data_IF_114322769590
#
_entry.id   IF_114322769590
#
_cell.length_a   1.000
_cell.length_b   1.000
_cell.length_c   1.000
_cell.angle_alpha   90.00
_cell.angle_beta   90.00
_cell.angle_gamma   90.00
#
_symmetry.space_group_name_H-M   'P 1'
#
loop_
_entity.id
_entity.type
_entity.pdbx_description
1 polymer ?
#
# COMPACT_ATOMS: atom_id res chain seq x y z
N UNK A 1 -28.24 -23.65 -26.56
CA UNK A 1 -28.58 -23.41 -25.34
C UNK A 1 -29.12 -22.17 -24.98
N UNK A 2 -30.22 -21.40 -24.23
CA UNK A 2 -31.09 -20.64 -24.72
C UNK A 2 -30.55 -19.72 -23.38
N UNK A 3 -29.78 -18.51 -23.57
CA UNK A 3 -29.81 -17.59 -22.67
C UNK A 3 -30.84 -17.05 -21.57
N UNK A 4 -32.26 -17.48 -22.18
CA UNK A 4 -33.40 -17.09 -21.18
C UNK A 4 -33.47 -18.15 -20.53
N UNK A 5 -33.42 -19.39 -20.41
CA UNK A 5 -33.41 -20.30 -19.71
C UNK A 5 -32.57 -19.85 -18.42
N UNK A 6 -31.41 -19.61 -18.38
CA UNK A 6 -30.56 -19.45 -17.59
C UNK A 6 -30.82 -18.41 -16.97
N UNK A 7 -31.62 -17.21 -17.68
CA UNK A 7 -31.93 -16.11 -16.83
C UNK A 7 -33.62 -16.84 -15.72
N UNK A 8 -34.02 -17.19 -16.43
CA UNK A 8 -34.89 -17.91 -15.35
C UNK A 8 -34.60 -18.69 -13.92
N UNK A 9 -33.48 -19.23 -14.06
CA UNK A 9 -32.64 -20.01 -13.20
C UNK A 9 -31.97 -19.23 -12.53
N UNK A 10 -31.70 -17.98 -12.72
CA UNK A 10 -31.44 -16.64 -12.17
C UNK A 10 -32.31 -16.40 -10.82
N UNK A 11 -33.25 -15.91 -11.73
CA UNK A 11 -34.44 -15.33 -11.35
C UNK A 11 -34.89 -16.35 -10.02
N UNK A 12 -34.90 -17.31 -10.41
CA UNK A 12 -35.32 -18.71 -9.32
C UNK A 12 -34.12 -18.94 -8.05
N UNK A 13 -32.95 -18.53 -8.23
CA UNK A 13 -31.72 -18.91 -7.43
C UNK A 13 -31.83 -17.41 -6.54
N UNK A 14 -32.04 -16.19 -6.74
CA UNK A 14 -32.30 -14.96 -6.38
C UNK A 14 -33.59 -14.94 -5.28
N UNK A 15 -34.51 -15.77 -5.55
CA UNK A 15 -35.65 -16.11 -4.42
C UNK A 15 -34.98 -16.98 -3.59
N UNK A 16 -34.72 -18.45 -3.92
CA UNK A 16 -33.75 -18.99 -2.69
C UNK A 16 -32.76 -18.40 -1.59
N UNK A 17 -32.17 -17.74 -2.88
CA UNK A 17 -31.47 -16.50 -1.73
C UNK A 17 -31.72 -15.94 -0.87
N UNK A 18 -32.59 -14.74 -1.21
CA UNK A 18 -33.83 -14.27 -0.18
C UNK A 18 -34.33 -15.22 1.10
N UNK A 19 -34.92 -16.06 0.28
CA UNK A 19 -35.00 -17.31 1.43
C UNK A 19 -33.98 -17.85 2.35
N UNK A 20 -32.82 -17.76 2.01
CA UNK A 20 -31.75 -18.16 2.64
C UNK A 20 -31.27 -19.50 2.43
N UNK A 21 -32.50 -20.28 1.81
CA UNK A 21 -31.88 -21.78 0.93
C UNK A 21 -30.49 -21.59 0.31
N UNK A 22 -29.53 -21.43 0.54
CA UNK A 22 -28.35 -21.16 0.26
C UNK A 22 -28.11 -22.56 -1.05
N UNK A 23 -28.09 -23.66 -0.46
CA UNK A 23 -28.10 -24.80 -0.92
C UNK A 23 -28.93 -25.06 -2.10
N UNK A 24 -29.80 -24.45 -1.96
CA UNK A 24 -30.49 -24.72 -3.29
C UNK A 24 -30.60 -23.52 -4.22
N UNK A 25 -30.03 -22.23 -4.14
CA UNK A 25 -30.09 -21.26 -4.53
C UNK A 25 -28.85 -21.75 -5.74
N UNK A 26 -27.63 -22.16 -4.76
CA UNK A 26 -26.25 -22.76 -5.80
C UNK A 26 -26.27 -23.65 -6.33
N UNK A 27 -27.54 -24.50 -6.36
CA UNK A 27 -27.79 -25.22 -7.15
C UNK A 27 -28.34 -24.71 -9.05
N UNK A 28 -29.13 -23.72 -8.35
CA UNK A 28 -29.59 -23.25 -9.35
C UNK A 28 -28.78 -21.99 -10.20
N UNK A 29 -28.23 -21.47 -9.70
CA UNK A 29 -27.01 -20.52 -9.72
C UNK A 29 -25.87 -21.95 -11.10
N UNK A 30 -25.34 -23.00 -10.47
CA UNK A 30 -24.92 -23.48 -11.10
C UNK A 30 -25.16 -24.11 -12.34
N UNK A 31 -26.46 -24.52 -12.52
CA UNK A 31 -27.13 -25.08 -13.33
C UNK A 31 -26.89 -23.89 -14.39
N UNK A 32 -27.54 -22.54 -14.05
CA UNK A 32 -27.42 -21.92 -14.61
C UNK A 32 -26.07 -21.19 -15.69
N UNK A 33 -24.86 -21.09 -15.01
CA UNK A 33 -23.77 -21.52 -15.89
C UNK A 33 -23.36 -22.67 -16.45
N UNK A 34 -23.90 -23.41 -16.15
CA UNK A 34 -23.96 -24.86 -17.01
C UNK A 34 -24.42 -24.03 -18.35
N UNK A 35 -25.72 -24.16 -18.32
CA UNK A 35 -26.77 -23.44 -19.27
C UNK A 35 -26.02 -22.37 -20.21
N UNK A 36 -25.46 -21.49 -19.52
CA UNK A 36 -25.37 -20.19 -20.46
C UNK A 36 -23.82 -20.11 -19.77
N UNK A 37 -22.48 -20.32 -19.88
CA UNK A 37 -21.52 -20.04 -19.36
C UNK A 37 -21.08 -18.58 -19.00
N UNK A 38 -20.96 -17.69 -20.46
CA UNK A 38 -20.92 -16.14 -20.27
C UNK A 38 -21.84 -15.37 -19.57
N UNK A 39 -22.30 -15.96 -17.94
CA UNK A 39 -23.68 -15.16 -17.69
C UNK A 39 -23.00 -15.12 -16.38
N UNK A 40 -22.31 -13.31 -16.31
CA UNK A 40 -21.92 -13.07 -15.31
C UNK A 40 -22.40 -12.93 -14.11
N UNK A 41 -23.73 -12.40 -14.15
CA UNK A 41 -24.82 -12.48 -12.73
C UNK A 41 -25.09 -14.16 -12.17
N UNK A 42 -24.84 -14.95 -13.08
CA UNK A 42 -25.15 -16.25 -12.25
C UNK A 42 -23.77 -16.61 -11.58
N UNK A 43 -22.42 -16.78 -12.59
CA UNK A 43 -21.22 -17.16 -11.13
C UNK A 43 -20.87 -15.80 -10.08
N UNK A 44 -21.51 -14.71 -10.64
CA UNK A 44 -21.68 -14.14 -9.47
C UNK A 44 -22.59 -14.48 -7.79
N UNK A 45 -23.63 -14.87 -8.65
CA UNK A 45 -24.88 -15.52 -7.29
C UNK A 45 -24.09 -16.60 -6.76
N UNK A 46 -23.84 -17.31 -7.75
CA UNK A 46 -22.82 -18.61 -7.46
C UNK A 46 -22.03 -18.44 -6.39
N UNK A 47 -21.16 -17.50 -6.73
CA UNK A 47 -20.19 -17.07 -5.65
C UNK A 47 -20.57 -16.63 -3.86
N UNK A 48 -21.60 -15.56 -3.89
CA UNK A 48 -22.83 -15.54 -3.30
C UNK A 48 -23.11 -16.38 -2.35
N UNK A 49 -23.99 -17.61 -2.71
CA UNK A 49 -24.07 -18.11 -2.42
C UNK A 49 -22.68 -19.59 -1.91
N UNK A 50 -22.22 -19.64 -2.31
CA UNK A 50 -21.40 -20.77 -1.93
C UNK A 50 -20.26 -19.91 -0.72
N UNK A 51 -20.14 -18.89 -0.46
CA UNK A 51 -20.11 -17.57 0.51
C UNK A 51 -20.84 -18.14 1.98
N UNK A 52 -22.19 -17.81 1.63
CA UNK A 52 -22.90 -18.33 2.84
C UNK A 52 -22.34 -19.52 3.26
N UNK A 53 -22.56 -20.87 2.52
CA UNK A 53 -22.30 -21.88 3.07
C UNK A 53 -20.54 -22.10 3.46
N UNK A 54 -20.09 -20.90 3.96
CA UNK A 54 -18.72 -21.27 4.43
C UNK A 54 -17.41 -22.04 3.46
N UNK A 55 -17.73 -22.19 1.99
CA UNK A 55 -16.89 -22.62 1.30
C UNK A 55 -16.32 -21.46 -0.07
N UNK A 56 -15.33 -20.71 0.80
CA UNK A 56 -14.31 -20.06 -0.07
C UNK A 56 -14.09 -19.89 -0.90
N UNK A 57 -13.40 -21.20 -1.41
CA UNK A 57 -12.67 -21.78 -2.24
C UNK A 57 -12.94 -21.85 -3.36
N UNK A 58 -14.41 -22.49 -3.44
CA UNK A 58 -15.39 -22.39 -4.43
C UNK A 58 -15.60 -21.09 -5.06
N UNK A 59 -16.14 -20.66 -3.89
CA UNK A 59 -16.75 -18.98 -4.11
C UNK A 59 -15.45 -18.34 -5.12
N UNK A 60 -14.66 -18.39 -4.40
CA UNK A 60 -13.48 -17.44 -4.80
C UNK A 60 -13.76 -17.54 -6.80
N UNK A 61 -13.23 -19.08 -7.16
CA UNK A 61 -13.59 -19.86 -8.57
C UNK A 61 -15.33 -18.86 -9.36
N UNK A 62 -15.87 -18.75 -8.53
CA UNK A 62 -17.18 -18.39 -9.27
C UNK A 62 -16.59 -17.21 -9.38
N UNK A 63 -16.20 -16.12 -8.60
CA UNK A 63 -16.10 -14.94 -8.67
C UNK A 63 -15.08 -14.50 -9.52
N UNK A 64 -13.95 -15.36 -9.73
CA UNK A 64 -12.87 -15.19 -10.67
C UNK A 64 -13.60 -15.32 -12.39
N UNK A 65 -14.31 -16.01 -12.34
CA UNK A 65 -15.22 -16.42 -14.06
C UNK A 65 -16.36 -14.81 -13.90
N UNK A 66 -17.20 -14.67 -12.73
CA UNK A 66 -18.01 -13.28 -13.21
C UNK A 66 -17.15 -12.41 -13.30
N UNK A 67 -15.99 -11.97 -12.26
CA UNK A 67 -15.34 -10.58 -12.68
C UNK A 67 -14.21 -10.69 -14.77
N UNK A 68 -14.00 -12.25 -14.79
CA UNK A 68 -13.81 -12.19 -16.22
C UNK A 68 -14.31 -11.92 -16.97
N UNK A 69 -16.24 -12.23 -16.64
CA UNK A 69 -16.89 -11.61 -18.05
C UNK A 69 -17.40 -10.36 -17.42
N UNK A 70 -17.44 -9.50 -16.49
CA UNK A 70 -17.97 -8.63 -15.93
C UNK A 70 -16.75 -7.58 -15.47
N UNK A 71 -15.90 -7.43 -15.84
CA UNK A 71 -14.48 -6.71 -15.13
C UNK A 71 -14.54 -5.28 -14.32
N UNK A 72 -15.88 -4.85 -14.61
CA UNK A 72 -16.46 -3.46 -13.38
C UNK A 72 -17.15 -3.96 -12.83
N UNK A 73 -18.11 -4.98 -12.75
CA UNK A 73 -18.56 -5.18 -11.25
C UNK A 73 -18.27 -4.93 -10.04
N UNK A 74 -18.53 -3.71 -9.22
CA UNK A 74 -18.22 -3.57 -7.94
C UNK A 74 -18.32 -4.76 -6.94
N UNK A 75 -19.50 -5.15 -7.07
CA UNK A 75 -20.03 -6.21 -5.99
C UNK A 75 -19.50 -7.51 -6.65
N UNK A 76 -19.16 -7.93 -7.38
CA UNK A 76 -18.37 -9.33 -7.83
C UNK A 76 -16.94 -9.26 -7.29
N UNK A 77 -16.18 -7.77 -7.68
CA UNK A 77 -15.25 -7.80 -7.40
C UNK A 77 -14.86 -7.31 -5.75
N UNK A 78 -15.97 -7.11 -4.77
CA UNK A 78 -16.13 -6.84 -3.48
C UNK A 78 -16.58 -8.49 -2.84
N UNK A 79 -17.34 -9.37 -3.69
CA UNK A 79 -17.21 -10.83 -3.00
C UNK A 79 -16.01 -11.83 -3.55
N UNK A 80 -15.22 -11.39 -4.22
CA UNK A 80 -14.40 -11.70 -5.11
C UNK A 80 -12.81 -11.65 -3.93
N UNK A 81 -13.10 -10.06 -3.43
CA UNK A 81 -11.97 -9.77 -2.24
C UNK A 81 -12.36 -10.36 -1.14
N UNK A 82 -13.33 -10.72 -0.72
CA UNK A 82 -13.62 -11.72 0.81
C UNK A 82 -13.41 -13.04 0.03
N UNK A 83 -13.82 -13.48 -0.66
CA UNK A 83 -13.76 -14.94 -1.06
C UNK A 83 -12.18 -15.40 -0.96
N UNK A 84 -11.11 -14.28 -1.82
CA UNK A 84 -9.81 -14.53 -1.64
C UNK A 84 -8.75 -14.12 -0.52
N UNK A 85 -9.63 -13.45 0.69
CA UNK A 85 -9.09 -13.07 2.06
C UNK A 85 -9.31 -14.36 2.53
N UNK A 86 -10.77 -14.59 2.20
CA UNK A 86 -10.59 -16.27 3.62
C UNK A 86 -10.15 -17.45 2.92
N UNK A 87 -9.85 -17.12 1.74
CA UNK A 87 -8.64 -18.41 1.38
C UNK A 87 -7.17 -18.19 1.30
N UNK A 88 -6.63 -16.81 2.06
CA UNK A 88 -5.74 -16.53 2.39
C UNK A 88 -4.63 -15.78 1.16
N UNK A 89 -5.26 -15.70 -0.02
CA UNK A 89 -4.86 -15.40 -1.16
C UNK A 89 -4.81 -13.98 -1.28
N UNK A 90 -3.71 -13.33 -0.49
CA UNK A 90 -4.07 -12.04 -0.32
C UNK A 90 -3.86 -10.92 -1.40
N UNK A 91 -2.45 -11.70 -2.34
CA UNK A 91 -2.62 -10.16 -3.67
C UNK A 91 -3.87 -10.25 -4.19
N UNK A 92 -4.81 -11.43 -4.26
CA UNK A 92 -5.74 -11.12 -5.06
C UNK A 92 -6.78 -10.81 -4.37
N UNK A 93 -6.97 -11.18 -3.37
CA UNK A 93 -8.00 -9.90 -2.32
C UNK A 93 -7.52 -8.40 -2.43
N UNK A 94 -6.31 -8.12 -2.32
CA UNK A 94 -6.48 -6.40 -2.22
C UNK A 94 -6.13 -6.11 -4.18
N UNK A 95 -5.88 -7.28 -4.78
CA UNK A 95 -5.97 -6.39 -5.98
C UNK A 95 -7.34 -6.04 -6.48
N UNK A 96 -8.31 -7.37 -6.05
CA UNK A 96 -9.99 -6.71 -6.27
C UNK A 96 -10.57 -5.51 -4.89
N UNK A 97 -9.87 -5.41 -3.95
CA UNK A 97 -10.65 -4.80 -3.17
C UNK A 97 -10.13 -3.51 -3.60
N UNK A 98 -9.01 -2.83 -4.29
CA UNK A 98 -8.15 -1.79 -4.67
C UNK A 98 -9.41 -1.27 -6.14
N UNK A 99 -9.77 -2.29 -6.90
CA UNK A 99 -10.74 -2.05 -7.78
C UNK A 99 -11.97 -1.56 -7.27
N UNK A 100 -12.68 -3.03 -6.22
CA UNK A 100 -13.85 -2.49 -5.69
C UNK A 100 -13.99 -0.92 -5.53
N UNK A 101 -13.01 -0.41 -5.08
CA UNK A 101 -13.06 0.82 -3.62
C UNK A 101 -12.64 1.99 -5.46
N UNK A 102 -11.81 1.82 -6.40
CA UNK A 102 -11.79 2.68 -7.45
C UNK A 102 -13.28 2.73 -8.01
N UNK A 103 -14.04 1.86 -8.29
CA UNK A 103 -15.35 2.04 -8.28
C UNK A 103 -16.44 1.96 -8.05
N UNK A 104 -16.18 2.02 -6.65
CA UNK A 104 -17.05 2.53 -5.41
C UNK A 104 -16.37 3.82 -3.89
N UNK A 105 -15.95 4.23 -4.08
CA UNK A 105 -14.82 4.70 -3.11
C UNK A 105 -15.40 4.78 -2.01
N UNK A 106 -17.01 5.15 -2.18
CA UNK A 106 -17.73 5.08 -0.22
C UNK A 106 -17.42 4.26 0.03
N UNK A 107 -17.33 2.79 -0.64
CA UNK A 107 -17.39 1.84 0.46
C UNK A 107 -16.20 1.14 0.81
N UNK A 108 -15.16 2.48 1.26
CA UNK A 108 -13.65 2.42 1.82
C UNK A 108 -14.11 1.70 3.82
N UNK A 109 -15.44 2.94 4.05
CA UNK A 109 -16.03 2.33 5.44
C UNK A 109 -16.40 0.89 5.81
N UNK A 110 -17.50 0.64 4.75
CA UNK A 110 -17.37 -0.82 4.97
C UNK A 110 -16.76 -1.99 4.94
N UNK A 111 -15.66 -1.27 4.06
CA UNK A 111 -14.53 -2.45 4.23
C UNK A 111 -13.49 -2.79 4.99
N UNK A 112 -13.94 -1.27 5.61
CA UNK A 112 -13.24 -0.86 7.38
C UNK A 112 -13.86 -2.40 8.52
N UNK A 113 -15.50 -1.93 8.32
CA UNK A 113 -16.13 -3.28 9.08
C UNK A 113 -16.05 -4.52 8.55
N UNK A 114 -14.97 -5.50 8.00
CA UNK A 114 -14.99 -5.99 7.70
C UNK A 114 -13.83 -6.86 7.87
N UNK A 115 -13.63 -7.51 8.69
CA UNK A 115 -12.28 -7.92 9.51
C UNK A 115 -11.62 -8.57 8.32
N UNK A 116 -11.94 -9.34 7.33
CA UNK A 116 -11.13 -9.92 6.62
C UNK A 116 -10.53 -9.19 5.24
N UNK A 117 -11.29 -8.43 5.18
CA UNK A 117 -10.96 -7.33 4.35
C UNK A 117 -10.24 -5.97 5.16
N UNK A 118 -10.40 -5.41 6.55
CA UNK A 118 -9.62 -4.52 6.70
C UNK A 118 -8.11 -4.77 6.72
N UNK A 119 -7.57 -6.06 7.22
CA UNK A 119 -6.12 -5.61 7.16
C UNK A 119 -5.60 -6.12 5.79
N UNK A 120 -6.23 -5.32 4.68
CA UNK A 120 -6.03 -4.86 3.01
C UNK A 120 -5.95 -3.68 3.00
N UNK A 121 -6.96 -3.26 3.48
CA UNK A 121 -6.98 -2.03 3.35
C UNK A 121 -5.59 -0.85 3.95
N UNK A 122 -4.69 -1.58 4.76
CA UNK A 122 -4.07 -0.38 5.27
C UNK A 122 -2.70 -1.05 4.60
N UNK A 123 -1.90 -0.53 3.92
CA UNK A 123 -0.25 -1.32 3.22
C UNK A 123 -0.26 -1.84 1.91
N UNK A 124 0.62 -1.17 1.22
CA UNK A 124 0.69 -1.55 -0.17
C UNK A 124 1.35 -3.20 -0.09
N UNK A 125 0.77 -4.35 -0.42
CA UNK A 125 0.98 -5.46 -0.84
C UNK A 125 2.51 -5.67 -1.77
N UNK A 126 2.37 -4.80 -2.40
CA UNK A 126 3.24 -4.48 -3.55
C UNK A 126 4.35 -3.87 -2.85
N UNK A 127 4.69 -2.58 -2.26
CA UNK A 127 6.15 -2.49 -1.72
C UNK A 127 6.44 -3.39 -0.58
N UNK A 128 5.25 -4.40 -0.11
CA UNK A 128 5.63 -4.64 1.11
C UNK A 128 6.85 -6.25 0.30
N UNK A 129 5.99 -6.70 -0.96
CA UNK A 129 6.33 -7.92 -1.09
C UNK A 129 7.98 -7.29 -2.18
N UNK A 130 8.43 -6.55 -3.37
CA UNK A 130 9.35 -5.73 -3.35
C UNK A 130 10.33 -5.57 -2.29
N UNK A 131 9.76 -5.37 -0.95
CA UNK A 131 10.74 -4.89 -0.24
C UNK A 131 11.57 -6.55 0.22
N UNK A 132 10.63 -7.24 0.52
CA UNK A 132 10.94 -8.61 1.02
C UNK A 132 11.91 -9.62 0.22
N UNK A 133 12.22 -9.10 -1.26
CA UNK A 133 12.82 -9.45 -2.19
C UNK A 133 14.21 -8.85 -2.07
N UNK A 134 14.43 -7.95 -1.27
CA UNK A 134 15.54 -7.17 -1.12
C UNK A 134 16.11 -6.90 -0.05
N UNK A 135 15.34 -7.36 1.08
CA UNK A 135 15.62 -7.07 2.94
C UNK A 135 14.56 -8.68 3.18
N UNK A 136 14.83 -9.95 3.19
CA UNK A 136 14.42 -10.96 3.52
C UNK A 136 13.48 -11.04 4.96
N UNK A 137 14.52 -10.07 5.68
CA UNK A 137 13.50 -10.04 7.24
C UNK A 137 13.67 -8.53 7.46
N UNK A 138 12.48 -8.67 8.45
CA UNK A 138 12.27 -7.39 8.87
C UNK A 138 11.30 -7.14 9.89
N UNK A 139 11.23 -6.36 10.46
CA UNK A 139 9.75 -6.17 11.80
C UNK A 139 9.06 -4.96 11.20
N UNK A 140 7.75 -4.47 11.38
CA UNK A 140 7.06 -3.49 11.18
C UNK A 140 6.47 -3.10 12.15
N UNK A 141 5.79 -1.64 12.19
CA UNK A 141 4.93 -0.78 13.25
C UNK A 141 4.38 -0.25 12.52
N UNK A 142 2.94 0.33 12.91
CA UNK A 142 2.07 1.06 11.82
C UNK A 142 1.88 2.29 12.34
N UNK A 143 1.84 3.12 11.32
CA UNK A 143 2.27 4.91 11.95
C UNK A 143 0.53 5.81 11.30
N UNK A 144 -0.63 6.34 12.20
CA UNK A 144 -1.71 6.57 11.71
C UNK A 144 -1.98 7.84 11.08
N UNK A 145 -2.24 8.43 10.47
CA UNK A 145 -2.87 10.17 10.22
C UNK A 145 -3.58 10.35 11.09
N UNK A 146 -3.30 11.55 11.51
CA UNK A 146 -3.71 12.41 12.96
C UNK A 146 -5.02 12.84 12.90
N UNK A 147 -5.47 13.23 11.51
CA UNK A 147 -6.71 13.67 11.31
C UNK A 147 -7.58 12.33 10.09
N UNK A 148 -6.96 11.62 9.96
CA UNK A 148 -7.43 10.54 9.29
C UNK A 148 -7.16 9.32 9.38
N UNK A 149 -7.81 8.21 10.79
CA UNK A 149 -7.48 7.22 11.43
C UNK A 149 -7.48 5.66 9.82
N UNK A 150 -7.92 6.09 8.95
CA UNK A 150 -7.72 5.49 8.20
C UNK A 150 -6.69 5.18 7.27
N UNK A 151 -5.96 5.88 7.00
CA UNK A 151 -4.45 6.36 6.64
C UNK A 151 -3.64 6.03 7.09
N UNK A 152 -2.98 4.70 7.29
CA UNK A 152 -1.65 4.39 7.78
C UNK A 152 -0.67 4.47 6.98
N UNK A 153 0.76 4.30 7.28
CA UNK A 153 1.63 4.23 6.77
C UNK A 153 2.50 3.20 7.61
N UNK A 154 2.50 2.05 7.30
CA UNK A 154 4.14 0.91 7.84
C UNK A 154 5.49 1.04 7.72
N UNK A 155 6.16 1.63 8.88
CA UNK A 155 7.37 1.14 8.82
C UNK A 155 8.44 0.45 8.65
N UNK A 156 8.76 -0.72 7.45
CA UNK A 156 9.83 -1.97 8.14
C UNK A 156 11.21 -1.09 8.88
N UNK A 157 11.73 -2.24 9.53
CA UNK A 157 13.20 -1.52 10.29
C UNK A 157 13.98 -3.02 10.25
N UNK A 158 15.06 -2.53 9.42
CA UNK A 158 16.06 -3.82 8.79
C UNK A 158 17.53 -3.52 10.14
N UNK A 159 18.04 -4.48 10.61
CA UNK A 159 18.98 -4.30 10.97
C UNK A 159 20.22 -4.82 10.38
N UNK A 160 21.71 -4.28 10.60
CA UNK A 160 22.71 -4.41 9.74
C UNK A 160 22.56 -4.62 8.22
N UNK A 161 21.74 -3.30 7.82
CA UNK A 161 21.82 -2.40 6.68
C UNK A 161 21.67 -1.01 7.03
N UNK A 162 22.52 -0.43 5.50
CA UNK A 162 23.25 -1.09 4.88
C UNK A 162 24.45 -1.85 5.33
N UNK A 163 25.31 -1.39 6.77
CA UNK A 163 26.05 -2.04 7.22
C UNK A 163 26.17 -3.01 8.35
N UNK A 164 27.04 -3.12 8.68
CA UNK A 164 26.84 -4.21 10.24
C UNK A 164 26.36 -3.02 10.93
N UNK A 165 25.73 -3.02 12.16
CA UNK A 165 25.42 -2.01 13.15
C UNK A 165 24.90 -1.01 12.85
N UNK A 166 24.60 -1.04 11.39
CA UNK A 166 23.18 -0.03 11.12
C UNK A 166 22.06 -0.63 10.84
N UNK A 167 20.56 0.52 11.07
CA UNK A 167 19.28 -0.06 10.79
C UNK A 167 18.79 1.04 9.74
N UNK A 168 18.12 0.44 9.27
CA UNK A 168 17.07 0.78 7.95
C UNK A 168 16.00 1.08 8.31
N UNK A 169 14.91 1.59 8.08
CA UNK A 169 13.75 2.41 7.67
C UNK A 169 13.06 2.75 7.00
N UNK A 170 12.29 2.04 6.50
CA UNK A 170 11.88 2.12 4.94
C UNK A 170 9.89 2.36 5.02
N UNK A 171 9.54 3.03 4.98
CA UNK A 171 7.95 3.18 4.95
C UNK A 171 7.67 2.46 4.00
N UNK A 172 6.27 1.45 4.20
CA UNK A 172 5.64 1.12 3.12
C UNK A 172 4.06 1.22 3.31
N UNK A 173 3.37 1.88 2.04
CA UNK A 173 2.23 2.06 1.88
C UNK A 173 2.22 3.59 1.40
N UNK A 174 3.18 4.10 1.43
CA UNK A 174 3.47 5.81 0.61
C UNK A 174 3.30 5.70 -1.06
N UNK A 175 3.82 4.50 -1.30
CA UNK A 175 3.49 4.10 -3.03
C UNK A 175 1.99 4.22 -3.23
N UNK A 176 1.14 3.86 -2.21
CA UNK A 176 -0.23 3.89 -2.22
C UNK A 176 -1.08 5.25 -2.60
N UNK A 177 -0.22 6.51 -2.54
CA UNK A 177 -0.42 7.84 -2.77
C UNK A 177 -0.29 7.90 -4.41
N UNK A 178 -1.54 8.38 -5.06
CA UNK A 178 -1.50 8.58 -6.23
C UNK A 178 -1.27 9.92 -6.61
N UNK A 179 -0.20 10.33 -7.38
CA UNK A 179 -0.01 11.44 -8.11
C UNK A 179 -0.40 11.78 -9.27
N UNK A 180 -1.22 13.55 -8.99
CA UNK A 180 -1.86 13.93 -10.20
C UNK A 180 -1.31 13.62 -11.82
N UNK A 181 0.01 13.32 -11.63
CA UNK A 181 1.23 12.77 -12.82
C UNK A 181 1.35 11.79 -12.76
N UNK A 182 0.53 10.64 -13.40
CA UNK A 182 0.22 9.15 -13.09
C UNK A 182 1.17 8.36 -14.39
N UNK A 183 2.64 9.18 -14.43
CA UNK A 183 4.00 8.95 -15.26
C UNK A 183 4.95 9.09 -14.35
N UNK A 184 4.64 9.44 -13.33
CA UNK A 184 5.79 8.99 -11.85
C UNK A 184 5.27 7.97 -11.37
N UNK A 185 6.85 7.82 -11.00
CA UNK A 185 7.22 6.41 -10.08
C UNK A 185 6.08 6.48 -8.52
N UNK A 186 5.70 5.30 -8.05
CA UNK A 186 5.39 5.36 -7.04
C UNK A 186 6.62 5.34 -5.76
N UNK A 187 6.46 5.84 -4.74
CA UNK A 187 7.58 5.97 -3.97
C UNK A 187 7.35 5.32 -2.47
N UNK A 188 8.37 4.62 -2.04
CA UNK A 188 8.61 4.81 -0.23
C UNK A 188 9.68 5.51 -0.31
N UNK A 189 9.97 5.67 1.07
CA UNK A 189 10.85 6.72 1.54
C UNK A 189 11.68 5.80 2.74
N UNK A 190 12.97 5.83 2.43
CA UNK A 190 14.07 5.16 3.30
C UNK A 190 15.26 6.23 3.57
N UNK A 191 15.28 5.28 5.09
CA UNK A 191 16.93 5.83 6.18
C UNK A 191 17.08 5.28 6.72
N UNK A 192 18.21 5.58 6.55
CA UNK A 192 19.78 5.12 7.97
C UNK A 192 20.39 5.78 9.01
N UNK A 193 20.21 4.93 10.43
CA UNK A 193 20.61 5.14 11.18
C UNK A 193 21.46 4.32 11.84
N UNK A 194 23.26 4.69 12.68
CA UNK A 194 23.64 4.24 13.47
C UNK A 194 23.14 3.61 15.03
N UNK A 195 21.48 4.67 14.78
CA UNK A 195 21.19 4.38 16.34
C UNK A 195 19.63 3.69 16.12
N UNK A 196 19.81 2.67 16.90
CA UNK A 196 17.82 1.85 17.37
C UNK A 196 17.04 2.88 17.47
N UNK A 197 16.29 3.46 16.94
CA UNK A 197 14.93 4.07 17.78
C UNK A 197 13.93 4.30 16.97
N UNK A 198 13.00 4.49 17.62
CA UNK A 198 11.51 4.59 16.77
C UNK A 198 11.33 5.98 16.35
N UNK A 199 12.30 6.77 16.34
CA UNK A 199 11.93 8.35 16.25
C UNK A 199 12.02 8.30 14.38
N UNK A 200 12.93 7.37 13.71
CA UNK A 200 13.24 7.72 12.30
C UNK A 200 11.84 6.96 11.67
N UNK A 201 10.55 6.04 11.67
CA UNK A 201 9.87 5.58 11.58
C UNK A 201 8.46 6.62 12.04
N UNK A 202 8.87 7.51 13.12
CA UNK A 202 7.80 8.52 13.01
C UNK A 202 8.16 9.57 11.83
N UNK A 203 9.41 9.90 11.97
CA UNK A 203 9.83 10.85 10.73
C UNK A 203 9.57 10.12 9.37
N UNK A 204 9.75 9.31 8.66
CA UNK A 204 8.97 8.88 7.65
C UNK A 204 7.60 8.82 7.31
N UNK A 205 6.73 8.32 8.70
CA UNK A 205 5.45 8.18 8.12
C UNK A 205 4.66 9.67 8.36
N UNK A 206 5.15 10.95 9.06
CA UNK A 206 5.26 12.13 9.05
C UNK A 206 5.24 12.57 7.92
N UNK A 207 6.19 12.36 7.64
CA UNK A 207 6.78 12.60 5.89
C UNK A 207 6.27 12.11 4.99
N UNK A 208 5.81 10.92 4.81
CA UNK A 208 4.78 10.63 4.01
C UNK A 208 3.58 10.96 4.01
N UNK A 209 2.98 11.32 5.37
CA UNK A 209 1.53 12.33 5.50
C UNK A 209 1.87 13.81 4.50
N UNK A 210 2.52 14.11 5.02
CA UNK A 210 2.79 15.97 4.92
C UNK A 210 3.36 16.12 3.58
N UNK A 211 3.69 14.87 2.45
CA UNK A 211 4.10 15.01 1.26
C UNK A 211 2.93 14.69 0.60
N UNK A 212 1.66 13.37 1.43
CA UNK A 212 0.43 13.00 0.22
C UNK A 212 -0.46 14.17 0.52
N UNK A 213 -0.29 14.62 1.44
CA UNK A 213 -1.48 16.04 2.19
C UNK A 213 -1.37 17.05 1.06
N UNK A 214 -0.01 17.76 0.41
CA UNK A 214 0.08 18.75 0.02
C UNK A 214 0.23 18.08 -1.47
N UNK A 215 0.09 16.97 -1.87
CA UNK A 215 0.78 16.57 -3.19
C UNK A 215 1.75 16.90 -3.85
N UNK A 216 2.79 16.65 -2.61
CA UNK A 216 3.84 17.19 -2.81
C UNK A 216 5.11 16.65 -3.29
N UNK A 217 5.66 16.12 -5.01
CA UNK A 217 6.38 14.72 -5.12
C UNK A 217 7.59 15.07 -4.89
N UNK A 218 8.43 13.99 -3.54
CA UNK A 218 9.67 14.32 -3.24
C UNK A 218 10.62 13.86 -4.10
N UNK A 219 10.55 15.16 -5.30
CA UNK A 219 12.20 14.58 -6.43
C UNK A 219 13.79 14.68 -5.47
N UNK A 220 14.75 13.90 -6.18
CA UNK A 220 15.65 14.03 -4.94
C UNK A 220 16.09 15.09 -5.59
N UNK A 221 17.15 15.91 -4.53
CA UNK A 221 17.85 17.17 -4.73
C UNK A 221 16.54 18.12 -3.59
N UNK A 222 15.71 17.54 -3.53
CA UNK A 222 14.45 18.88 -2.52
C UNK A 222 14.67 18.51 -0.81
N UNK A 223 14.25 19.95 -0.55
CA UNK A 223 14.44 20.02 1.12
C UNK A 223 12.54 20.30 1.25
N UNK A 224 12.68 19.41 2.34
CA UNK A 224 11.54 19.81 3.21
C UNK A 224 11.90 20.25 4.75
N UNK A 225 10.91 21.44 5.05
CA UNK A 225 11.49 22.25 6.32
C UNK A 225 10.51 21.94 7.41
N UNK A 226 11.39 21.35 8.35
CA UNK A 226 10.89 21.92 9.70
C UNK A 226 10.38 20.15 9.97
N UNK A 227 10.16 19.41 9.35
CA UNK A 227 9.70 17.84 9.09
C UNK A 227 9.47 17.03 10.92
N UNK A 228 11.27 17.66 11.14
CA UNK A 228 11.83 16.60 12.47
C UNK A 228 11.35 17.69 13.61
N UNK A 229 11.58 19.19 13.35
CA UNK A 229 11.04 20.16 14.38
C UNK A 229 9.68 19.72 14.72
N UNK A 230 8.45 20.03 13.98
CA UNK A 230 7.52 19.90 14.28
C UNK A 230 7.25 18.08 15.08
N UNK A 231 8.30 17.42 15.08
CA UNK A 231 7.54 16.11 15.92
C UNK A 231 8.24 16.39 17.58
N UNK A 232 8.64 17.35 18.39
CA UNK A 232 8.70 17.75 19.15
C UNK A 232 9.95 17.37 20.05
N UNK A 233 10.46 16.41 19.18
CA UNK A 233 11.79 15.57 20.06
C UNK A 233 13.17 16.56 20.17
N UNK A 234 12.91 16.97 21.54
CA UNK A 234 13.68 18.32 21.94
C UNK A 234 15.21 18.26 21.17
N UNK A 235 16.23 17.69 21.79
CA UNK A 235 17.01 17.94 21.27
C UNK A 235 17.20 17.14 19.35
N UNK A 236 16.97 16.18 19.01
CA UNK A 236 17.26 15.84 17.39
C UNK A 236 16.62 16.62 16.31
N UNK A 237 15.18 17.58 17.31
CA UNK A 237 14.42 18.90 16.41
C UNK A 237 15.36 19.78 16.42
N UNK A 238 16.25 20.12 17.45
CA UNK A 238 16.52 21.52 17.25
C UNK A 238 18.00 21.24 16.18
N UNK A 239 18.71 20.02 16.80
CA UNK A 239 20.10 20.01 15.44
C UNK A 239 19.45 20.02 14.38
N UNK A 240 18.98 18.70 13.63
CA UNK A 240 18.09 18.41 12.72
C UNK A 240 16.46 18.78 12.18
N UNK A 241 16.55 19.81 12.15
CA UNK A 241 14.84 19.78 12.22
C UNK A 241 14.48 19.47 10.59
N UNK A 242 15.14 19.74 9.62
CA UNK A 242 14.65 19.32 8.21
C UNK A 242 15.14 18.22 7.33
N UNK A 243 14.39 17.74 6.48
CA UNK A 243 14.93 16.68 5.58
C UNK A 243 15.57 16.83 3.96
N UNK A 244 16.30 16.53 3.76
CA UNK A 244 16.97 16.30 2.48
C UNK A 244 16.56 15.11 1.60
N UNK A 245 15.77 14.95 0.31
CA UNK A 245 15.66 14.00 -0.70
C UNK A 245 16.48 13.57 -1.56
N UNK A 246 16.90 12.14 -1.45
CA UNK A 246 18.23 11.91 -2.34
C UNK A 246 17.80 10.49 -2.60
N UNK A 247 18.58 10.14 -3.41
CA UNK A 247 18.94 8.96 -4.10
C UNK A 247 19.80 7.94 -2.59
N UNK A 248 19.09 6.80 -2.53
CA UNK A 248 19.46 5.45 -1.86
C UNK A 248 20.58 4.96 -1.59
N UNK A 249 21.82 5.38 -2.56
CA UNK A 249 23.02 5.18 -2.73
C UNK A 249 23.90 4.23 -1.79
N UNK A 250 23.54 4.63 -0.56
CA UNK A 250 23.99 3.35 1.05
C UNK A 250 24.14 1.96 0.40
N UNK A 251 22.51 1.82 -0.09
CA UNK A 251 22.46 0.57 -0.03
C UNK A 251 22.34 -0.42 -1.09
N UNK A 252 22.94 0.31 -2.54
CA UNK A 252 23.84 -0.62 -3.76
C UNK A 252 22.52 -1.04 -4.26
N UNK A 253 21.17 -0.57 -3.98
CA UNK A 253 19.66 -1.51 -4.24
C UNK A 253 20.03 -1.51 -6.31
N UNK A 254 19.24 -2.21 -6.58
CA UNK A 254 18.61 -2.03 -8.61
C UNK A 254 17.19 -1.42 -8.07
N UNK A 255 16.97 0.12 -8.55
CA UNK A 255 15.72 0.54 -8.70
C UNK A 255 15.49 1.05 -9.85
N UNK A 256 14.09 0.84 -10.45
CA UNK A 256 12.83 0.26 -9.46
C UNK A 256 12.84 -1.17 -8.46
N UNK A 257 12.69 -0.89 -7.08
CA UNK A 257 12.03 -1.82 -6.64
C UNK A 257 11.26 -2.82 -7.31
N UNK A 258 10.27 -2.22 -8.05
CA UNK A 258 9.26 -3.31 -9.08
C UNK A 258 9.02 -2.13 -10.30
N UNK A 259 9.21 -2.85 -11.00
CA UNK A 259 8.84 -2.43 -12.43
C UNK A 259 7.87 -2.35 -12.96
N UNK A 260 6.88 -3.00 -12.25
CA UNK A 260 5.09 -2.61 -13.18
C UNK A 260 4.81 -1.72 -12.92
N UNK A 261 4.06 -1.48 -13.85
CA UNK A 261 3.36 0.41 -14.01
C UNK A 261 2.11 0.26 -13.14
N UNK A 262 2.34 1.57 -12.38
CA UNK A 262 3.19 2.33 -12.40
C UNK A 262 4.28 1.88 -11.27
N UNK A 263 5.96 1.83 -11.71
CA UNK A 263 6.73 1.51 -10.48
C UNK A 263 7.18 1.71 -9.94
N UNK A 264 7.91 0.90 -8.30
CA UNK A 264 7.71 1.85 -7.12
C UNK A 264 9.63 1.92 -7.25
N UNK A 265 9.55 2.44 -6.65
CA UNK A 265 10.93 3.36 -6.09
C UNK A 265 11.43 3.62 -4.93
N UNK A 266 12.56 3.90 -4.55
CA UNK A 266 12.97 4.31 -3.31
C UNK A 266 13.60 6.03 -3.34
N UNK A 267 13.16 6.58 -2.18
CA UNK A 267 14.01 7.95 -2.10
C UNK A 267 14.27 8.19 -0.39
N UNK A 268 15.68 8.34 -0.77
CA UNK A 268 16.45 8.28 0.68
C UNK A 268 16.08 9.85 1.06
N UNK A 269 15.65 9.60 2.73
CA UNK A 269 15.04 11.01 3.91
C UNK A 269 16.81 11.40 4.69
N UNK A 270 17.18 12.37 4.30
CA UNK A 270 18.46 12.69 5.07
C UNK A 270 18.12 13.83 6.05
N UNK A 271 17.97 13.65 7.46
CA UNK A 271 17.95 14.94 8.26
C UNK A 271 19.12 15.21 8.64
N UNK A 272 18.70 16.71 8.28
CA UNK A 272 19.77 18.17 8.06
C UNK A 272 19.31 19.57 8.51
N UNK A 273 20.24 20.22 9.06
CA UNK A 273 20.24 20.74 9.58
C UNK A 273 19.87 22.04 9.42
N UNK A 274 19.52 23.41 10.32
CA UNK A 274 19.04 24.67 9.53
C UNK A 274 20.36 25.67 8.76
N UNK A 275 21.76 24.93 9.18
CA UNK A 275 23.10 25.63 9.12
C UNK A 275 23.09 24.91 7.19
N UNK A 276 23.12 23.26 6.86
CA UNK A 276 22.66 22.83 5.90
C UNK A 276 21.69 23.34 5.54
N UNK A 277 20.47 23.58 5.71
CA UNK A 277 19.11 24.47 4.60
C UNK A 277 19.69 25.23 4.05
N UNK A 278 20.64 26.81 4.56
CA UNK A 278 20.98 27.76 4.07
C UNK A 278 21.72 27.41 3.38
N UNK A 279 21.80 26.95 3.32
CA UNK A 279 23.54 26.00 1.98
C UNK A 279 22.99 25.45 0.87
N UNK A 280 22.22 24.85 1.47
CA UNK A 280 21.34 23.96 -0.01
C UNK A 280 20.90 25.22 -0.99
N UNK A 281 19.76 26.28 -0.14
CA UNK A 281 19.27 27.66 -0.84
C UNK A 281 20.47 27.98 -1.38
N UNK A 282 21.66 28.22 -0.83
CA UNK A 282 22.47 28.82 -1.78
C UNK A 282 22.81 28.30 -2.78
N UNK A 283 23.00 27.17 -2.69
CA UNK A 283 23.98 26.29 -4.01
C UNK A 283 23.03 24.52 -4.12
N UNK A 284 22.07 24.62 -4.48
CA UNK A 284 21.13 23.50 -4.40
C UNK A 284 21.56 22.08 -5.46
N UNK A 285 22.37 22.66 -6.31
CA UNK A 285 23.46 21.76 -7.08
C UNK A 285 24.37 20.70 -6.26
N UNK A 286 25.13 21.50 -5.95
CA UNK A 286 26.67 21.65 -5.20
C UNK A 286 26.47 21.08 -3.64
N UNK A 287 24.77 20.97 -3.27
CA UNK A 287 25.08 20.91 -1.63
C UNK A 287 25.19 19.38 -1.44
N UNK A 288 25.52 18.22 -2.10
CA UNK A 288 25.43 16.88 -1.73
C UNK A 288 27.19 16.39 -1.80
N UNK A 289 27.99 17.42 -2.53
CA UNK A 289 29.05 17.74 -2.59
C UNK A 289 30.20 18.66 -1.32
N UNK A 290 29.12 19.44 -0.94
CA UNK A 290 29.41 20.22 0.54
C UNK A 290 29.39 19.25 1.52
N UNK A 291 28.18 18.52 1.56
CA UNK A 291 28.16 17.07 2.93
C UNK A 291 29.09 16.26 2.25
N UNK A 292 29.98 15.96 1.75
CA UNK A 292 30.94 14.92 1.01
C UNK A 292 32.15 15.38 1.77
N UNK A 293 32.55 17.14 1.26
CA UNK A 293 33.44 17.45 1.71
C UNK A 293 33.88 17.55 3.15
N UNK A 294 32.55 17.74 3.86
CA UNK A 294 32.77 18.03 5.75
C UNK A 294 33.27 16.53 6.26
N UNK A 295 32.57 15.48 5.44
CA UNK A 295 32.67 14.15 5.73
C UNK A 295 31.04 13.78 6.92
N UNK A 296 30.19 14.26 6.44
CA UNK A 296 29.30 14.57 7.54
C UNK A 296 28.43 13.04 7.17
N UNK A 297 28.82 12.62 8.43
CA UNK A 297 27.81 11.41 8.35
C UNK A 297 26.73 11.29 8.92
N UNK A 298 25.76 11.28 7.26
CA UNK A 298 24.50 11.17 7.62
C UNK A 298 23.67 10.05 8.18
N UNK A 299 24.30 8.91 8.22
CA UNK A 299 23.80 8.16 9.48
C UNK A 299 23.81 8.21 10.96
N UNK A 300 24.82 9.33 11.53
CA UNK A 300 24.67 10.22 12.79
C UNK A 300 23.56 10.53 13.18
N UNK A 301 22.27 10.47 13.73
CA UNK A 301 21.27 11.09 13.91
C UNK A 301 21.86 12.11 15.21
N UNK A 302 22.82 11.70 15.77
CA UNK A 302 23.72 12.60 17.17
C UNK A 302 24.96 13.77 16.61
N UNK A 303 24.98 13.62 15.08
CA UNK A 303 25.76 14.42 14.35
C UNK A 303 25.04 16.09 14.29
N UNK A 304 26.24 17.14 15.10
CA UNK A 304 26.00 18.70 15.29
C UNK A 304 25.32 19.10 13.64
N UNK A 305 24.64 20.18 13.91
CA UNK A 305 23.58 20.84 13.15
C UNK A 305 25.21 21.47 12.40
#
# INVERSE_FOLDING_TARGET
MTQAAADSLVAEAHELFRAEKFPDAAARFEKATQLFPPHALAWKGLGHALLCMGKPHEAARAFDHAIGLAPHSATALWGGAVAHADVGNKVVAQSYLRRTLALQPSWVEMARGVPSLAQYLAVSTRAADALRNVFPTFSTRSYRHSADQARAIDVARIINQPQFSQFTYISIGFSNHQWADAARPRLELIMSTVIDTDICGQILANLAFHLSDNNFFPEPGVMVRDVIGALGVTDLSQRLPHVYITVPRLWKLELPLDESPPAITLAQVVPVSEAEYVRWRANVVGFEGSLAERKADISDLRRPG
#
